data_IF_082636218036
#
_entry.id   IF_082636218036
#
_cell.length_a   1.000
_cell.length_b   1.000
_cell.length_c   1.000
_cell.angle_alpha   90.00
_cell.angle_beta   90.00
_cell.angle_gamma   90.00
#
_symmetry.space_group_name_H-M   'P 1'
#
loop_
_entity.id
_entity.type
_entity.pdbx_description
1 polymer ?
#
# COMPACT_ATOMS: atom_id res chain seq x y z
N UNK A 1 -47.00 6.59 -26.69
CA UNK A 1 -47.11 5.29 -27.08
C UNK A 1 -45.98 4.25 -26.83
N UNK A 2 -46.71 2.92 -26.01
CA UNK A 2 -47.25 1.85 -26.19
C UNK A 2 -46.20 1.27 -27.39
N UNK A 3 -45.35 0.11 -27.04
CA UNK A 3 -45.53 -1.51 -27.11
C UNK A 3 -45.01 -1.94 -26.28
N UNK A 4 -45.86 -2.39 -25.15
CA UNK A 4 -45.52 -3.62 -24.08
C UNK A 4 -46.26 -5.29 -24.76
N UNK A 5 -45.54 -5.90 -24.40
CA UNK A 5 -46.58 -7.47 -24.30
C UNK A 5 -45.60 -8.08 -22.87
N UNK A 6 -46.86 -8.53 -22.24
CA UNK A 6 -46.92 -9.20 -21.64
C UNK A 6 -47.26 -10.86 -21.16
N UNK A 7 -46.88 -11.68 -20.50
CA UNK A 7 -47.06 -13.04 -20.08
C UNK A 7 -46.83 -13.23 -19.36
N UNK A 8 -46.94 -14.04 -17.78
CA UNK A 8 -47.66 -14.50 -17.00
C UNK A 8 -48.04 -15.91 -17.36
N UNK A 9 -47.85 -17.27 -16.64
CA UNK A 9 -47.38 -17.27 -14.99
C UNK A 9 -47.22 -19.02 -14.66
N UNK A 10 -46.41 -18.72 -13.18
CA UNK A 10 -46.22 -19.86 -12.77
C UNK A 10 -46.44 -21.33 -13.19
N UNK A 11 -45.69 -22.46 -12.64
CA UNK A 11 -45.52 -23.30 -11.89
C UNK A 11 -44.50 -24.19 -11.72
N UNK A 12 -44.33 -24.84 -10.28
CA UNK A 12 -43.70 -26.17 -9.02
C UNK A 12 -42.65 -26.44 -9.91
N UNK A 13 -41.62 -26.71 -9.40
CA UNK A 13 -40.92 -27.69 -8.96
C UNK A 13 -40.40 -29.52 -9.83
N UNK A 14 -38.79 -29.19 -9.96
CA UNK A 14 -38.38 -31.03 -9.77
C UNK A 14 -37.08 -30.33 -10.59
N UNK A 15 -35.83 -30.38 -10.22
CA UNK A 15 -34.67 -31.15 -9.17
C UNK A 15 -33.75 -32.37 -9.74
N UNK A 16 -32.51 -31.47 -9.39
CA UNK A 16 -31.24 -32.67 -9.68
C UNK A 16 -31.34 -33.04 -11.20
N UNK A 17 -30.36 -33.00 -12.15
CA UNK A 17 -28.60 -32.23 -11.70
C UNK A 17 -28.06 -32.23 -13.38
N UNK A 18 -26.97 -31.83 -13.19
CA UNK A 18 -25.86 -31.36 -12.50
C UNK A 18 -24.82 -30.50 -13.82
N UNK A 19 -24.71 -29.22 -13.89
CA UNK A 19 -23.69 -28.26 -14.41
C UNK A 19 -23.54 -26.41 -13.96
N UNK A 20 -22.64 -25.98 -13.24
CA UNK A 20 -22.62 -24.75 -13.50
C UNK A 20 -21.40 -24.43 -13.72
N UNK A 21 -20.19 -23.63 -13.94
CA UNK A 21 -19.56 -22.86 -14.22
C UNK A 21 -19.28 -21.16 -13.38
N UNK A 22 -19.06 -21.03 -12.25
CA UNK A 22 -18.09 -19.38 -12.44
C UNK A 22 -19.44 -18.86 -11.80
N UNK A 23 -19.65 -18.29 -10.54
CA UNK A 23 -19.16 -16.58 -10.22
C UNK A 23 -19.08 -16.99 -8.15
N UNK A 24 -18.65 -15.56 -7.84
CA UNK A 24 -18.27 -15.81 -6.32
C UNK A 24 -19.75 -15.92 -5.27
N UNK A 25 -19.13 -16.28 -4.17
CA UNK A 25 -20.26 -16.15 -3.17
C UNK A 25 -20.24 -14.96 -2.21
N UNK A 26 -21.38 -14.74 -2.07
CA UNK A 26 -21.62 -13.01 -0.79
C UNK A 26 -22.90 -13.64 -0.56
N UNK A 27 -22.19 -13.81 1.03
CA UNK A 27 -23.65 -13.67 2.38
C UNK A 27 -24.52 -15.00 2.02
N UNK A 28 -24.91 -15.83 3.15
CA UNK A 28 -26.28 -16.10 3.41
C UNK A 28 -26.06 -16.30 5.25
N UNK A 29 -27.36 -15.41 6.07
CA UNK A 29 -26.99 -15.82 7.39
C UNK A 29 -27.86 -16.22 7.91
N UNK A 30 -27.95 -17.20 9.14
CA UNK A 30 -29.13 -17.66 9.80
C UNK A 30 -28.59 -18.77 10.83
N UNK A 31 -28.00 -18.89 11.81
CA UNK A 31 -28.02 -19.71 12.57
C UNK A 31 -27.89 -18.91 13.98
N UNK A 32 -28.74 -19.01 15.16
CA UNK A 32 -28.88 -18.31 16.18
C UNK A 32 -27.97 -18.84 17.36
N UNK A 33 -27.73 -17.70 17.42
CA UNK A 33 -26.29 -17.98 18.29
C UNK A 33 -26.79 -18.03 20.06
N UNK A 34 -26.90 -19.54 20.85
CA UNK A 34 -26.56 -19.08 22.27
C UNK A 34 -25.65 -19.19 23.12
N UNK A 35 -25.94 -18.96 24.20
CA UNK A 35 -24.45 -18.45 25.32
C UNK A 35 -23.45 -19.40 25.42
N UNK A 36 -22.27 -18.70 25.21
CA UNK A 36 -20.50 -19.27 24.90
C UNK A 36 -20.39 -20.29 26.05
N UNK A 37 -20.21 -21.92 25.94
CA UNK A 37 -18.81 -22.63 26.80
C UNK A 37 -17.99 -23.08 26.09
N UNK A 38 -17.09 -22.70 27.44
CA UNK A 38 -15.83 -23.66 26.93
C UNK A 38 -15.28 -24.19 25.73
N UNK A 39 -13.82 -24.07 25.71
CA UNK A 39 -12.98 -24.81 24.83
C UNK A 39 -12.94 -24.46 23.05
N UNK A 40 -12.16 -23.53 22.25
CA UNK A 40 -12.31 -23.89 21.08
C UNK A 40 -11.32 -25.02 20.57
N UNK A 41 -11.33 -26.43 20.30
CA UNK A 41 -11.02 -27.56 20.41
C UNK A 41 -9.39 -27.55 19.54
N UNK A 42 -9.18 -26.74 18.74
CA UNK A 42 -8.02 -26.31 17.63
C UNK A 42 -7.06 -25.10 18.30
N UNK A 43 -7.51 -24.44 19.25
CA UNK A 43 -6.46 -23.46 20.06
C UNK A 43 -5.37 -23.93 20.98
N UNK A 44 -4.42 -23.40 21.57
CA UNK A 44 -3.39 -23.93 22.57
C UNK A 44 -3.60 -22.44 23.59
N UNK A 45 -3.32 -21.31 23.03
CA UNK A 45 -3.62 -19.92 23.37
C UNK A 45 -4.21 -18.86 22.68
N UNK A 46 -4.92 -17.97 22.47
CA UNK A 46 -5.05 -16.49 22.12
C UNK A 46 -4.83 -15.52 23.02
N UNK A 47 -4.67 -14.38 21.93
CA UNK A 47 -5.30 -12.74 22.73
C UNK A 47 -5.15 -11.96 21.64
N UNK A 48 -6.80 -11.68 22.32
CA UNK A 48 -7.53 -10.51 21.43
C UNK A 48 -8.40 -11.53 20.49
N UNK A 49 -9.22 -11.34 19.51
CA UNK A 49 -10.34 -11.33 18.65
C UNK A 49 -9.68 -11.10 17.50
N UNK A 50 -10.32 -11.99 16.37
CA UNK A 50 -10.44 -11.99 14.80
C UNK A 50 -11.96 -11.09 14.30
N UNK A 51 -11.52 -9.55 15.09
CA UNK A 51 -12.85 -9.18 14.84
C UNK A 51 -12.68 -7.51 13.62
N UNK A 52 -11.24 -7.21 13.61
CA UNK A 52 -10.96 -6.27 12.70
C UNK A 52 -10.42 -5.18 13.40
N UNK A 53 -10.66 -5.19 14.89
CA UNK A 53 -10.15 -3.73 15.70
C UNK A 53 -9.32 -4.17 16.82
N UNK A 54 -8.69 -3.21 17.41
CA UNK A 54 -7.43 -2.91 18.67
C UNK A 54 -7.53 -2.72 19.81
N UNK A 55 -9.42 -2.75 20.11
CA UNK A 55 -9.80 -1.85 21.35
C UNK A 55 -9.41 -2.74 22.64
N UNK A 56 -9.74 -3.90 22.13
CA UNK A 56 -8.99 -4.75 23.61
C UNK A 56 -7.82 -4.49 24.25
N UNK A 57 -6.91 -4.39 23.42
CA UNK A 57 -5.44 -3.97 23.54
C UNK A 57 -5.00 -2.55 24.88
N UNK A 58 -4.28 -2.60 25.19
CA UNK A 58 -3.74 -1.38 26.06
C UNK A 58 -2.97 -0.33 24.57
N UNK A 59 -2.88 1.37 24.18
CA UNK A 59 -3.24 1.74 23.87
C UNK A 59 -1.92 2.01 23.48
N UNK A 60 -1.50 2.92 22.36
CA UNK A 60 -0.39 2.97 21.86
C UNK A 60 1.20 2.13 21.15
N UNK A 61 1.78 1.99 21.40
CA UNK A 61 3.30 1.26 21.63
C UNK A 61 3.83 0.85 22.75
N UNK A 62 5.14 -0.04 22.73
CA UNK A 62 6.09 0.27 23.94
C UNK A 62 7.25 -0.11 22.97
N UNK A 63 8.34 0.16 23.44
CA UNK A 63 9.80 -0.49 23.24
C UNK A 63 10.11 -2.03 23.48
N UNK A 64 9.00 -2.70 24.47
CA UNK A 64 9.00 -3.99 24.59
C UNK A 64 7.89 -4.59 25.29
N UNK A 65 7.37 -5.66 25.70
CA UNK A 65 6.84 -6.20 26.83
C UNK A 65 7.10 -7.42 26.65
N UNK A 66 6.01 -8.30 27.76
CA UNK A 66 5.79 -9.42 28.14
C UNK A 66 4.36 -9.81 28.73
N UNK A 67 4.05 -10.67 27.57
CA UNK A 67 1.96 -11.66 28.06
C UNK A 67 2.58 -12.99 28.69
N UNK A 68 2.22 -12.53 29.58
CA UNK A 68 1.88 -14.55 30.70
C UNK A 68 0.48 -15.12 29.97
N UNK A 69 0.28 -15.77 29.11
CA UNK A 69 -1.15 -16.60 29.39
C UNK A 69 -1.42 -17.04 30.39
N UNK A 70 -2.70 -16.36 30.93
CA UNK A 70 -3.41 -17.21 31.98
C UNK A 70 -3.39 -16.18 32.98
N UNK A 71 -1.96 -15.31 33.20
CA UNK A 71 -2.03 -14.26 33.90
C UNK A 71 -2.84 -12.79 34.05
N UNK A 72 -1.68 -12.63 32.63
CA UNK A 72 -2.08 -11.05 31.79
C UNK A 72 -3.52 -11.00 31.12
N UNK A 73 -3.61 -9.62 30.95
CA UNK A 73 -4.84 -9.13 30.47
C UNK A 73 -4.67 -8.04 29.07
N UNK A 74 -5.02 -8.75 27.85
CA UNK A 74 -5.36 -8.31 27.01
C UNK A 74 -5.26 -6.02 26.83
N UNK A 75 -5.94 -5.56 27.69
CA UNK A 75 -6.54 -4.55 27.78
C UNK A 75 -5.57 -3.77 28.66
N UNK A 76 -4.52 -4.25 29.07
CA UNK A 76 -3.11 -3.50 30.21
C UNK A 76 -2.11 -3.86 29.65
N UNK A 77 -1.73 -5.27 29.56
CA UNK A 77 -0.43 -6.00 29.23
C UNK A 77 0.11 -6.36 27.71
N UNK A 78 -0.57 -6.35 27.22
CA UNK A 78 -0.21 -6.15 25.22
C UNK A 78 -0.78 -4.79 24.60
N UNK A 79 -0.39 -4.26 23.68
CA UNK A 79 -0.51 -3.16 23.72
C UNK A 79 -0.62 -3.21 21.57
N UNK A 80 -2.01 -2.39 21.32
CA UNK A 80 -2.42 -2.43 20.29
C UNK A 80 -1.45 -2.30 19.02
N UNK A 81 -0.37 -1.81 18.98
CA UNK A 81 0.87 -1.50 17.77
C UNK A 81 1.87 -1.47 18.32
N UNK A 82 2.72 -2.64 17.88
CA UNK A 82 4.26 -2.84 17.29
C UNK A 82 4.47 -1.82 16.55
N UNK A 83 5.64 -1.02 17.05
CA UNK A 83 6.93 -0.41 15.87
C UNK A 83 7.84 -1.10 15.20
N UNK A 84 8.29 -1.14 14.27
CA UNK A 84 9.23 -1.80 13.79
C UNK A 84 10.87 -0.58 13.51
N UNK A 85 12.06 -1.37 12.96
CA UNK A 85 13.07 -0.28 13.25
C UNK A 85 13.99 -1.86 12.27
N UNK A 86 14.92 -1.16 11.48
CA UNK A 86 15.83 -2.09 10.79
C UNK A 86 17.23 -2.37 12.16
N UNK A 87 17.30 -1.86 13.24
CA UNK A 87 18.24 -2.06 14.51
C UNK A 87 17.25 -2.15 15.26
N UNK A 88 17.45 -2.96 16.62
CA UNK A 88 17.02 -3.20 17.85
C UNK A 88 15.27 -3.05 17.84
N UNK A 89 15.07 -3.79 16.87
CA UNK A 89 13.30 -3.40 17.43
C UNK A 89 12.49 -3.75 18.50
N UNK A 90 11.37 -3.09 19.05
CA UNK A 90 10.62 -3.36 20.02
C UNK A 90 10.63 -5.24 19.71
N UNK A 91 10.44 -5.91 20.73
CA UNK A 91 10.33 -7.11 21.12
C UNK A 91 9.51 -7.43 22.20
N UNK A 92 8.30 -7.91 21.54
CA UNK A 92 6.73 -8.51 22.08
C UNK A 92 6.77 -9.49 22.72
N UNK A 93 6.63 -10.75 24.26
CA UNK A 93 6.78 -11.70 24.06
C UNK A 93 5.56 -12.04 24.59
N UNK A 94 5.72 -13.61 24.28
CA UNK A 94 4.17 -14.09 25.29
C UNK A 94 5.30 -15.30 25.43
N UNK A 95 4.34 -15.27 26.83
CA UNK A 95 4.69 -16.79 27.87
C UNK A 95 3.70 -18.01 28.01
N UNK A 96 3.93 -19.12 27.92
CA UNK A 96 2.77 -19.39 27.57
C UNK A 96 3.30 -21.42 28.17
N UNK A 97 2.57 -22.25 29.04
CA UNK A 97 2.56 -23.62 29.40
C UNK A 97 2.40 -24.42 28.15
N UNK A 98 3.18 -25.74 28.32
CA UNK A 98 2.75 -26.86 27.45
C UNK A 98 2.71 -28.18 28.65
N UNK A 99 1.52 -28.73 28.74
CA UNK A 99 1.35 -29.75 29.66
C UNK A 99 2.30 -30.95 29.00
N UNK A 100 2.04 -31.16 27.47
CA UNK A 100 2.94 -31.94 26.75
C UNK A 100 3.08 -31.32 25.36
N UNK A 101 4.14 -31.36 24.38
CA UNK A 101 4.32 -30.62 23.11
C UNK A 101 3.88 -31.67 22.46
N UNK A 102 3.18 -30.55 21.31
CA UNK A 102 2.13 -31.23 20.34
C UNK A 102 3.01 -31.99 19.10
N UNK A 103 2.56 -33.21 19.14
CA UNK A 103 2.96 -34.29 18.29
C UNK A 103 3.21 -33.49 16.73
N UNK A 104 2.10 -32.77 15.96
CA UNK A 104 2.61 -31.96 14.70
C UNK A 104 2.47 -30.48 15.62
N UNK A 105 3.20 -29.95 14.02
CA UNK A 105 3.51 -28.22 14.15
C UNK A 105 2.70 -27.51 14.47
N UNK A 106 2.85 -26.51 15.47
CA UNK A 106 1.12 -25.60 15.85
C UNK A 106 1.64 -24.53 14.80
N UNK A 107 1.08 -23.40 14.67
CA UNK A 107 1.04 -22.89 13.48
C UNK A 107 0.88 -21.32 14.82
N UNK A 108 1.90 -20.43 14.58
CA UNK A 108 1.45 -18.90 15.52
C UNK A 108 1.03 -18.25 14.44
N UNK A 109 -0.16 -18.18 14.33
CA UNK A 109 -1.45 -17.03 13.94
C UNK A 109 -1.34 -15.49 14.19
N UNK A 110 -0.99 -14.69 13.37
CA UNK A 110 -0.74 -12.94 13.88
C UNK A 110 -2.06 -12.27 12.78
N UNK A 111 -2.96 -11.72 13.10
CA UNK A 111 -4.02 -10.89 12.58
C UNK A 111 -3.30 -10.03 12.90
N UNK A 112 -2.85 -8.76 12.09
CA UNK A 112 -2.85 -7.39 12.14
C UNK A 112 -3.15 -6.41 11.16
N UNK A 113 -2.74 -5.08 10.84
CA UNK A 113 -3.23 -4.19 10.27
C UNK A 113 -2.04 -3.27 10.42
N UNK A 114 -1.94 -2.48 8.88
CA UNK A 114 -0.94 -0.73 9.16
C UNK A 114 -1.83 -0.03 8.66
N UNK A 115 -1.92 0.91 9.68
CA UNK A 115 -2.47 2.36 9.73
C UNK A 115 -1.05 3.70 8.65
N UNK A 116 0.10 2.69 8.76
CA UNK A 116 1.35 3.50 8.06
C UNK A 116 1.60 3.02 7.19
N UNK A 117 3.16 3.44 7.03
CA UNK A 117 3.93 2.28 6.38
C UNK A 117 4.30 1.13 7.24
N UNK A 118 4.12 -0.32 6.79
CA UNK A 118 3.53 -1.59 6.93
C UNK A 118 5.30 -1.79 6.95
N UNK A 119 6.14 -2.53 8.12
CA UNK A 119 7.33 -3.37 7.99
C UNK A 119 8.03 -4.49 6.88
N UNK A 120 8.60 -4.27 6.54
CA UNK A 120 9.16 -5.14 5.65
C UNK A 120 8.87 -6.70 5.37
N UNK A 121 9.30 -7.06 6.98
CA UNK A 121 9.35 -7.99 7.32
C UNK A 121 8.82 -7.88 8.87
N UNK A 122 8.95 -9.47 9.69
CA UNK A 122 9.10 -10.23 11.12
C UNK A 122 10.16 -10.87 11.40
N UNK A 123 10.49 -11.12 12.65
CA UNK A 123 11.32 -11.87 13.09
C UNK A 123 10.72 -12.57 14.57
N UNK A 124 10.63 -13.80 14.57
CA UNK A 124 10.12 -14.61 15.81
C UNK A 124 11.69 -14.88 16.27
N UNK A 125 11.92 -15.57 17.66
CA UNK A 125 12.00 -16.10 18.19
C UNK A 125 11.40 -17.03 19.06
N UNK A 126 12.12 -18.12 19.05
CA UNK A 126 10.70 -19.52 19.52
C UNK A 126 11.93 -19.70 20.44
N UNK A 127 12.27 -19.81 22.19
CA UNK A 127 12.87 -20.30 23.03
C UNK A 127 14.37 -20.11 22.42
N UNK A 128 14.95 -19.02 21.85
CA UNK A 128 16.09 -18.57 21.60
C UNK A 128 16.28 -19.58 19.95
N UNK A 129 14.91 -19.90 18.97
CA UNK A 129 15.23 -19.99 18.37
C UNK A 129 14.66 -18.79 16.79
N UNK A 130 15.50 -18.63 15.58
CA UNK A 130 15.12 -17.48 14.73
C UNK A 130 14.47 -17.97 13.65
N UNK A 131 13.04 -17.02 13.76
CA UNK A 131 12.47 -17.70 12.40
C UNK A 131 12.55 -16.14 11.61
N UNK A 132 12.08 -16.25 10.34
CA UNK A 132 12.00 -14.67 9.58
C UNK A 132 10.70 -15.14 8.51
N UNK A 133 10.08 -13.93 8.59
CA UNK A 133 8.81 -14.17 7.81
C UNK A 133 8.66 -12.55 6.90
N UNK A 134 8.16 -12.68 6.13
CA UNK A 134 7.74 -11.36 4.85
C UNK A 134 6.54 -11.01 5.68
N UNK A 135 6.36 -9.58 5.72
CA UNK A 135 5.08 -9.09 5.68
C UNK A 135 5.08 -8.50 4.39
N UNK A 136 3.77 -8.77 3.85
CA UNK A 136 2.82 -8.95 2.55
C UNK A 136 1.34 -8.13 2.37
N UNK A 137 1.64 -6.89 2.82
CA UNK A 137 -0.25 -6.50 3.24
C UNK A 137 -0.89 -6.32 1.89
N UNK A 138 -1.91 -6.92 2.24
CA UNK A 138 -3.34 -7.32 1.45
C UNK A 138 -3.78 -5.57 1.31
N UNK A 139 -4.06 -5.18 0.74
CA UNK A 139 -4.91 -3.77 0.39
C UNK A 139 -6.50 -4.40 0.53
N UNK A 140 -7.17 -3.80 1.17
CA UNK A 140 -8.59 -4.16 1.71
C UNK A 140 -9.45 -2.62 1.92
N UNK A 141 -10.46 -2.63 2.38
CA UNK A 141 -11.96 -1.74 2.38
C UNK A 141 -11.94 -1.65 4.18
N UNK A 142 -11.75 -0.41 3.98
CA UNK A 142 -11.16 0.04 5.66
C UNK A 142 -12.36 -0.64 6.81
N UNK A 143 -12.15 -0.85 7.54
CA UNK A 143 -12.72 -2.21 8.76
C UNK A 143 -13.44 -0.87 10.16
N UNK A 144 -12.74 0.48 10.23
CA UNK A 144 -12.83 1.13 11.51
C UNK A 144 -12.88 2.92 10.96
N UNK A 145 -13.65 3.26 11.33
CA UNK A 145 -13.60 4.82 11.45
C UNK A 145 -12.96 5.47 11.99
N UNK A 146 -12.02 5.03 12.57
CA UNK A 146 -10.50 5.75 13.10
C UNK A 146 -9.67 5.65 12.65
N UNK A 147 -9.21 5.50 11.69
CA UNK A 147 -8.10 4.76 10.91
C UNK A 147 -8.13 5.92 9.73
N UNK A 148 -6.91 7.02 10.35
CA UNK A 148 -7.02 8.25 9.07
C UNK A 148 -5.72 7.85 7.73
N UNK A 149 -5.30 6.61 8.12
CA UNK A 149 -3.88 6.07 7.24
C UNK A 149 -4.61 5.90 5.77
N UNK A 150 -4.00 6.29 4.55
CA UNK A 150 -4.16 6.27 3.34
C UNK A 150 -3.98 5.14 2.84
N UNK A 151 -3.40 4.14 3.57
CA UNK A 151 -3.20 2.42 3.18
C UNK A 151 -3.50 1.79 4.04
N UNK A 152 -4.94 1.44 4.17
CA UNK A 152 -5.50 0.04 4.48
C UNK A 152 -5.29 -1.09 4.36
N UNK A 153 -4.20 -2.11 4.97
CA UNK A 153 -3.95 -3.03 4.16
C UNK A 153 -4.11 -4.01 5.61
N UNK A 154 -4.63 -5.12 5.26
CA UNK A 154 -4.73 -6.26 6.64
C UNK A 154 -3.42 -7.32 6.45
N UNK A 155 -2.78 -8.11 7.40
CA UNK A 155 -1.76 -8.83 6.95
C UNK A 155 -2.40 -9.95 7.87
N UNK A 156 -1.94 -11.71 7.46
CA UNK A 156 -1.93 -12.79 8.13
C UNK A 156 -1.19 -13.34 8.59
N UNK A 157 -0.33 -13.48 8.99
CA UNK A 157 1.06 -14.42 9.10
C UNK A 157 0.48 -15.49 10.13
N UNK A 158 1.54 -16.67 9.44
CA UNK A 158 0.70 -17.87 9.51
C UNK A 158 2.08 -18.60 9.36
N UNK A 159 3.11 -18.63 11.18
CA UNK A 159 4.32 -19.54 10.72
C UNK A 159 3.93 -20.99 11.42
N UNK A 160 4.24 -22.28 10.81
CA UNK A 160 4.37 -23.63 11.66
C UNK A 160 5.90 -23.75 12.36
N UNK A 161 5.42 -23.77 13.54
CA UNK A 161 6.50 -23.90 14.91
C UNK A 161 6.69 -25.35 14.96
N UNK A 162 8.00 -25.86 14.75
CA UNK A 162 8.51 -27.17 14.66
C UNK A 162 8.46 -27.38 16.62
N UNK A 163 7.84 -28.36 17.16
CA UNK A 163 7.38 -29.02 18.26
C UNK A 163 9.16 -29.31 18.64
N UNK A 164 10.44 -29.58 17.90
CA UNK A 164 11.34 -29.43 18.65
C UNK A 164 12.02 -28.19 19.05
N UNK A 165 11.27 -27.27 19.02
CA UNK A 165 11.35 -25.60 19.01
C UNK A 165 10.47 -25.67 20.44
N UNK A 166 9.77 -26.40 20.99
CA UNK A 166 9.11 -26.25 22.24
C UNK A 166 9.70 -27.36 22.87
N UNK A 167 9.30 -27.04 24.28
CA UNK A 167 9.33 -27.94 25.29
C UNK A 167 8.45 -28.31 26.62
N UNK A 168 7.99 -29.19 27.34
CA UNK A 168 7.31 -29.27 28.30
C UNK A 168 7.39 -28.20 29.10
N UNK A 169 6.08 -27.72 30.04
CA UNK A 169 6.10 -26.57 31.04
C UNK A 169 6.68 -25.14 30.30
N UNK A 170 7.39 -24.10 30.83
CA UNK A 170 7.40 -22.59 30.25
C UNK A 170 8.15 -22.82 28.65
N UNK A 171 7.58 -21.85 27.79
CA UNK A 171 7.46 -21.69 26.40
C UNK A 171 7.47 -20.16 26.43
N UNK A 172 8.49 -19.46 25.70
CA UNK A 172 8.58 -18.19 25.15
C UNK A 172 8.98 -17.68 23.76
N UNK A 173 8.21 -17.17 23.36
CA UNK A 173 7.84 -16.03 21.49
C UNK A 173 7.95 -14.99 21.98
N UNK A 174 9.24 -14.31 21.27
CA UNK A 174 9.29 -13.12 21.17
C UNK A 174 8.94 -12.98 19.81
N UNK A 175 8.29 -11.61 19.35
CA UNK A 175 7.65 -10.72 17.83
C UNK A 175 8.57 -9.58 17.91
N UNK A 176 9.14 -9.65 16.54
CA UNK A 176 9.30 -8.59 16.19
C UNK A 176 9.74 -7.68 14.87
N UNK A 177 9.59 -6.36 14.40
CA UNK A 177 9.20 -6.10 12.96
C UNK A 177 9.98 -5.50 12.98
N UNK A 178 10.68 -5.73 11.29
CA UNK A 178 11.75 -4.98 10.83
C UNK A 178 11.82 -4.32 9.22
N UNK A 179 12.33 -3.39 8.87
CA UNK A 179 12.35 -2.05 8.22
C UNK A 179 11.58 -1.21 8.69
N UNK A 180 11.22 0.33 7.88
CA UNK A 180 10.47 0.97 7.78
C UNK A 180 11.12 2.17 8.65
N UNK A 181 11.22 3.24 7.17
CA UNK A 181 12.73 4.55 7.52
C UNK A 181 11.74 5.01 8.39
N UNK A 182 12.46 6.11 9.33
CA UNK A 182 12.28 6.98 10.63
C UNK A 182 12.23 8.39 10.21
N UNK A 183 11.36 8.71 8.58
CA UNK A 183 11.14 9.51 7.98
C UNK A 183 10.59 10.62 8.54
N UNK A 184 10.89 11.00 9.48
CA UNK A 184 10.21 12.61 9.90
C UNK A 184 8.29 12.77 10.76
N UNK A 185 7.88 11.52 10.35
CA UNK A 185 6.15 12.36 10.62
C UNK A 185 5.59 10.98 10.90
N UNK A 186 5.59 9.94 10.45
CA UNK A 186 4.97 8.82 10.95
C UNK A 186 5.83 7.38 11.24
N UNK A 187 5.60 6.45 12.21
CA UNK A 187 6.25 5.48 12.83
C UNK A 187 5.87 4.10 12.10
N UNK A 188 6.55 3.42 11.27
CA UNK A 188 6.12 2.41 11.20
C UNK A 188 5.78 1.40 11.82
N UNK A 189 5.35 0.22 11.72
CA UNK A 189 4.87 -0.97 12.46
C UNK A 189 3.37 -1.62 11.97
N UNK A 190 3.19 -2.16 12.83
CA UNK A 190 1.57 -3.28 12.90
C UNK A 190 0.52 -2.84 13.96
N UNK A 191 -0.53 -2.84 13.62
CA UNK A 191 -1.28 -2.88 14.58
C UNK A 191 -1.93 -4.62 15.03
N UNK A 192 -2.41 -4.86 15.75
CA UNK A 192 -2.83 -5.66 16.20
C UNK A 192 -4.34 -6.15 16.24
N UNK A 193 -4.54 -7.05 15.38
CA UNK A 193 -6.59 -7.68 15.66
C UNK A 193 -6.10 -9.06 16.31
N UNK A 194 -5.57 -9.95 16.15
CA UNK A 194 -5.35 -10.97 16.70
C UNK A 194 -4.28 -11.99 17.26
N UNK A 195 -3.64 -12.43 17.95
CA UNK A 195 -2.74 -13.69 18.24
C UNK A 195 -2.83 -14.93 18.43
N UNK A 196 -2.63 -16.06 17.92
CA UNK A 196 -2.76 -16.96 18.66
C UNK A 196 -1.72 -18.34 18.19
N UNK A 197 -1.57 -19.19 18.89
CA UNK A 197 -1.12 -20.59 19.00
C UNK A 197 -2.03 -22.09 18.93
N UNK A 198 -2.00 -22.28 17.34
CA UNK A 198 -3.10 -22.89 16.95
C UNK A 198 -2.66 -24.81 16.95
N UNK A 199 -3.64 -25.29 16.83
CA UNK A 199 -3.28 -27.11 16.77
C UNK A 199 -2.96 -27.11 14.89
N UNK A 200 -2.21 -27.91 14.37
CA UNK A 200 -2.59 -28.23 12.93
C UNK A 200 -2.70 -29.90 13.45
N UNK A 201 -3.01 -30.17 12.24
CA UNK A 201 -3.38 -31.93 12.08
C UNK A 201 -2.16 -32.44 10.60
N UNK A 202 -1.73 -31.32 9.88
CA UNK A 202 -0.89 -31.54 8.93
C UNK A 202 0.25 -31.41 8.69
N UNK A 203 1.27 -32.45 8.46
CA UNK A 203 3.04 -32.09 8.09
C UNK A 203 3.35 -31.27 7.11
N UNK A 204 3.62 -29.68 7.11
CA UNK A 204 4.29 -29.26 6.61
C UNK A 204 5.65 -29.84 5.63
N UNK A 205 6.15 -29.56 4.36
CA UNK A 205 7.67 -29.72 3.95
C UNK A 205 8.37 -29.79 4.28
N UNK A 206 9.67 -29.85 4.37
CA UNK A 206 11.48 -29.55 5.02
C UNK A 206 11.80 -28.51 4.60
N UNK A 207 11.33 -28.19 3.18
CA UNK A 207 11.32 -27.20 2.31
C UNK A 207 10.39 -27.04 1.23
N UNK A 208 9.89 -26.04 1.00
CA UNK A 208 9.15 -25.83 -0.24
C UNK A 208 9.29 -24.64 -0.97
N UNK A 209 8.92 -24.02 -1.88
CA UNK A 209 9.44 -22.45 -2.78
C UNK A 209 8.36 -22.04 -3.69
N UNK A 210 8.47 -21.40 -3.91
CA UNK A 210 7.87 -20.21 -4.75
C UNK A 210 8.98 -19.43 -5.77
N UNK A 211 7.97 -18.97 -6.72
CA UNK A 211 9.04 -18.26 -8.04
C UNK A 211 7.91 -16.83 -7.61
N UNK A 212 8.09 -16.01 -7.15
CA UNK A 212 7.58 -14.80 -7.56
C UNK A 212 8.02 -13.60 -8.18
N UNK A 213 7.46 -13.66 -9.94
CA UNK A 213 7.67 -12.40 -10.38
C UNK A 213 7.13 -11.05 -9.75
N UNK A 214 8.18 -9.64 -9.74
CA UNK A 214 7.60 -8.89 -9.20
C UNK A 214 7.49 -7.57 -10.41
N UNK A 215 6.53 -6.74 -10.43
CA UNK A 215 6.26 -5.82 -10.60
C UNK A 215 7.40 -4.69 -11.28
N UNK A 216 8.82 -4.66 -10.67
CA UNK A 216 10.01 -3.93 -11.57
C UNK A 216 10.88 -4.52 -12.09
N UNK A 217 10.96 -3.81 -13.17
CA UNK A 217 11.57 -4.01 -14.68
C UNK A 217 13.20 -3.85 -14.17
N UNK A 218 14.74 -4.31 -14.09
CA UNK A 218 15.76 -3.97 -14.38
C UNK A 218 16.11 -4.05 -16.03
N UNK A 219 16.71 -3.22 -16.71
CA UNK A 219 17.91 -2.96 -17.96
C UNK A 219 19.24 -3.28 -17.42
N UNK A 220 19.63 -4.29 -17.70
CA UNK A 220 21.16 -5.20 -17.61
C UNK A 220 21.50 -5.30 -18.92
N UNK A 221 22.28 -4.26 -19.26
CA UNK A 221 22.47 -3.85 -20.96
C UNK A 221 21.61 -3.83 -21.47
N UNK A 222 21.58 -4.32 -22.60
CA UNK A 222 21.00 -4.54 -23.67
C UNK A 222 18.81 -5.12 -23.33
N UNK A 223 19.53 -5.95 -22.24
CA UNK A 223 18.49 -7.30 -21.99
C UNK A 223 17.82 -6.70 -20.68
N UNK A 224 16.24 -6.55 -21.20
CA UNK A 224 15.05 -6.42 -20.05
C UNK A 224 14.68 -7.67 -19.00
N UNK A 225 15.41 -7.18 -17.29
CA UNK A 225 15.45 -8.44 -16.59
C UNK A 225 13.85 -8.10 -15.77
N UNK A 226 13.16 -9.37 -15.50
CA UNK A 226 12.02 -8.94 -14.38
C UNK A 226 12.89 -9.29 -13.11
N UNK A 227 12.52 -8.57 -11.97
CA UNK A 227 13.24 -9.00 -10.52
C UNK A 227 12.31 -9.99 -10.09
N UNK A 228 12.63 -11.23 -9.60
CA UNK A 228 11.76 -12.07 -9.16
C UNK A 228 12.57 -12.44 -8.06
N UNK A 229 11.89 -12.91 -6.99
CA UNK A 229 12.02 -13.11 -5.77
C UNK A 229 11.38 -15.16 -5.44
N UNK A 230 12.75 -15.57 -5.81
CA UNK A 230 13.01 -16.81 -5.10
C UNK A 230 12.50 -17.20 -3.52
N UNK A 231 11.51 -17.90 -3.11
CA UNK A 231 11.17 -17.95 -1.60
C UNK A 231 10.99 -18.99 -1.70
N UNK A 232 12.15 -19.21 -0.22
CA UNK A 232 12.27 -20.87 0.68
C UNK A 232 11.14 -20.39 1.97
N UNK A 233 10.19 -21.51 1.91
CA UNK A 233 9.67 -21.78 2.93
C UNK A 233 10.87 -23.09 3.80
N UNK A 234 11.12 -22.69 5.03
CA UNK A 234 12.18 -23.85 5.14
C UNK A 234 11.84 -23.86 7.06
N UNK A 235 11.96 -25.04 7.58
CA UNK A 235 11.61 -25.45 9.03
C UNK A 235 12.90 -25.76 9.72
N UNK A 236 14.33 -25.69 8.87
CA UNK A 236 15.36 -25.84 9.60
C UNK A 236 16.57 -24.83 8.86
N UNK A 237 17.75 -24.74 9.78
CA UNK A 237 18.66 -23.72 8.79
C UNK A 237 19.26 -24.37 7.54
N UNK A 238 18.99 -23.50 6.37
CA UNK A 238 19.13 -23.32 5.37
C UNK A 238 21.09 -23.62 4.77
N UNK A 239 21.84 -22.86 5.67
CA UNK A 239 22.93 -22.33 5.33
C UNK A 239 23.21 -21.63 3.63
N UNK A 240 24.35 -21.97 3.65
CA UNK A 240 24.11 -21.21 2.02
C UNK A 240 23.58 -22.31 1.03
N UNK A 241 23.20 -21.08 0.53
CA UNK A 241 21.99 -21.47 -0.30
C UNK A 241 21.93 -21.20 -2.15
N UNK A 242 22.12 -22.45 -3.01
CA UNK A 242 22.47 -22.21 -4.21
C UNK A 242 21.21 -22.13 -5.22
N UNK A 243 20.68 -21.46 -5.82
CA UNK A 243 19.42 -21.81 -6.79
C UNK A 243 19.54 -21.54 -7.95
N UNK A 244 18.99 -22.11 -8.68
CA UNK A 244 18.93 -22.65 -10.60
C UNK A 244 17.36 -22.17 -11.17
N UNK A 245 17.28 -21.44 -11.32
CA UNK A 245 16.21 -20.87 -12.12
C UNK A 245 16.06 -20.87 -13.51
N UNK A 246 15.27 -21.75 -13.91
CA UNK A 246 14.93 -21.76 -15.65
C UNK A 246 14.07 -21.30 -15.77
N UNK A 247 14.04 -20.08 -16.67
CA UNK A 247 12.82 -19.54 -16.94
C UNK A 247 12.38 -20.08 -18.62
N UNK A 248 11.29 -20.61 -19.39
CA UNK A 248 11.67 -21.09 -20.81
C UNK A 248 12.98 -21.72 -20.91
N UNK A 249 13.24 -20.64 -22.06
CA UNK A 249 14.73 -20.83 -22.46
C UNK A 249 16.04 -20.32 -21.78
N UNK A 250 15.96 -19.78 -20.33
CA UNK A 250 16.72 -18.95 -19.91
C UNK A 250 17.21 -19.35 -18.54
N UNK A 251 18.15 -19.72 -17.99
CA UNK A 251 19.03 -20.04 -16.91
C UNK A 251 20.05 -19.21 -16.36
N UNK A 252 18.87 -18.72 -15.06
CA UNK A 252 19.62 -17.61 -14.06
C UNK A 252 19.72 -18.22 -12.80
N UNK A 253 21.57 -17.86 -12.37
CA UNK A 253 21.78 -18.90 -11.06
C UNK A 253 22.18 -17.70 -9.84
N UNK A 254 21.78 -18.03 -8.59
CA UNK A 254 22.23 -16.79 -7.58
C UNK A 254 22.66 -18.07 -6.58
N UNK A 255 23.88 -17.82 -5.68
CA UNK A 255 24.54 -18.26 -4.51
C UNK A 255 23.98 -16.70 -3.12
N UNK A 256 23.67 -17.42 -2.43
CA UNK A 256 23.69 -16.86 -0.77
C UNK A 256 24.08 -17.67 0.15
N UNK A 257 25.10 -16.74 1.05
CA UNK A 257 25.29 -17.08 2.60
C UNK A 257 24.62 -17.59 3.30
N UNK A 258 25.00 -17.77 4.58
CA UNK A 258 24.34 -18.09 5.24
C UNK A 258 23.62 -16.57 6.15
N UNK A 259 21.97 -17.10 6.23
CA UNK A 259 21.82 -15.97 6.57
C UNK A 259 21.44 -15.94 8.50
N UNK A 260 21.29 -17.00 9.13
CA UNK A 260 21.41 -16.90 10.19
C UNK A 260 20.18 -17.14 10.99
N UNK A 261 19.04 -17.82 10.40
CA UNK A 261 17.75 -18.11 10.58
C UNK A 261 17.66 -19.51 10.78
N UNK A 262 17.17 -20.12 11.99
CA UNK A 262 16.85 -21.46 12.27
C UNK A 262 15.39 -22.06 10.89
N UNK A 263 14.41 -21.19 11.22
CA UNK A 263 13.19 -21.59 10.15
C UNK A 263 12.26 -20.06 9.59
N UNK A 264 11.44 -20.62 8.85
CA UNK A 264 10.48 -18.93 8.43
C UNK A 264 10.67 -19.15 6.47
N UNK A 265 10.71 -18.34 6.25
CA UNK A 265 11.28 -17.65 5.11
C UNK A 265 12.38 -16.97 4.59
N UNK A 266 13.25 -17.69 3.48
CA UNK A 266 14.34 -17.21 2.95
C UNK A 266 13.88 -16.56 1.46
N UNK A 267 14.25 -15.18 0.98
CA UNK A 267 14.33 -14.73 -0.01
C UNK A 267 15.42 -14.35 -0.99
N UNK A 268 15.45 -15.04 -2.24
CA UNK A 268 16.70 -14.66 -3.12
C UNK A 268 16.01 -13.97 -4.77
N UNK A 269 16.56 -12.74 -4.57
CA UNK A 269 16.44 -12.17 -5.68
C UNK A 269 17.34 -12.37 -7.04
N UNK A 270 16.51 -12.56 -7.55
CA UNK A 270 16.67 -13.42 -9.19
C UNK A 270 16.72 -12.26 -10.61
N UNK A 271 17.33 -12.30 -11.34
CA UNK A 271 17.10 -11.47 -12.77
C UNK A 271 16.49 -12.51 -13.82
N UNK A 272 15.28 -12.85 -13.85
CA UNK A 272 14.39 -13.61 -14.90
C UNK A 272 14.35 -12.84 -16.15
N UNK A 273 14.55 -13.79 -17.23
CA UNK A 273 14.31 -13.22 -18.36
C UNK A 273 12.85 -12.65 -18.40
N UNK A 274 12.62 -11.00 -18.69
CA UNK A 274 11.65 -10.52 -19.15
C UNK A 274 10.36 -11.09 -20.07
N UNK A 275 9.41 -12.51 -20.03
CA UNK A 275 8.78 -12.84 -21.00
C UNK A 275 7.52 -11.92 -20.86
N UNK A 276 6.88 -12.36 -21.99
CA UNK A 276 5.31 -11.47 -22.14
C UNK A 276 4.15 -12.47 -22.32
N UNK A 277 3.90 -13.78 -22.14
CA UNK A 277 3.24 -14.89 -21.60
C UNK A 277 3.62 -15.61 -20.52
N UNK A 278 2.27 -16.55 -19.68
CA UNK A 278 2.92 -17.61 -18.78
C UNK A 278 4.00 -18.37 -19.43
N UNK A 279 5.01 -19.13 -18.86
CA UNK A 279 5.78 -20.20 -19.64
C UNK A 279 6.58 -21.11 -18.12
N UNK A 280 6.58 -22.18 -18.53
CA UNK A 280 7.08 -23.18 -17.75
C UNK A 280 8.47 -23.00 -17.09
N UNK A 281 8.20 -23.21 -15.41
CA UNK A 281 9.78 -22.93 -15.06
C UNK A 281 10.31 -24.06 -14.28
N UNK A 282 11.84 -24.28 -14.30
CA UNK A 282 12.30 -25.68 -13.21
C UNK A 282 12.82 -24.81 -12.56
N UNK A 283 13.14 -24.60 -10.86
CA UNK A 283 14.01 -24.06 -9.91
C UNK A 283 14.35 -25.49 -9.19
N UNK A 284 15.87 -25.10 -9.14
CA UNK A 284 16.81 -26.17 -8.73
C UNK A 284 16.80 -25.16 -7.53
N UNK A 285 17.38 -25.81 -6.49
CA UNK A 285 17.60 -25.55 -5.00
C UNK A 285 18.36 -26.55 -4.11
N UNK A 286 19.43 -25.64 -4.01
CA UNK A 286 20.73 -26.30 -3.08
C UNK A 286 20.82 -26.09 -2.10
N UNK A 287 20.53 -26.41 -0.71
CA UNK A 287 20.48 -25.97 0.65
C UNK A 287 20.78 -27.47 1.99
N UNK A 288 20.82 -27.43 2.96
CA UNK A 288 21.14 -28.32 4.13
C UNK A 288 21.64 -29.54 3.45
N UNK A 289 22.86 -29.46 2.23
CA UNK A 289 23.48 -30.48 2.14
C UNK A 289 22.43 -31.60 0.54
N UNK A 290 20.84 -30.90 0.69
CA UNK A 290 20.24 -31.86 -0.45
C UNK A 290 20.03 -31.49 -1.59
N UNK A 291 19.77 -31.30 -3.07
CA UNK A 291 18.94 -30.15 -3.70
C UNK A 291 17.76 -30.99 -4.15
N UNK A 292 16.40 -29.83 -4.13
CA UNK A 292 15.49 -30.37 -4.18
C UNK A 292 15.09 -29.74 -5.92
N UNK A 293 14.19 -29.66 -6.24
CA UNK A 293 13.69 -29.34 -7.67
C UNK A 293 11.87 -29.27 -7.44
N UNK A 294 11.55 -27.78 -7.88
CA UNK A 294 10.36 -27.04 -8.04
C UNK A 294 10.03 -27.01 -9.55
N UNK A 295 9.03 -27.04 -9.74
CA UNK A 295 8.56 -26.69 -11.33
C UNK A 295 6.69 -26.19 -11.00
N UNK A 296 6.73 -25.24 -11.90
CA UNK A 296 5.31 -24.11 -11.82
C UNK A 296 4.89 -23.61 -13.33
N UNK A 297 4.41 -22.58 -13.38
CA UNK A 297 4.29 -21.87 -14.40
C UNK A 297 4.60 -20.58 -14.21
N UNK A 298 5.76 -19.35 -15.19
CA UNK A 298 6.01 -18.45 -14.77
C UNK A 298 4.91 -17.03 -15.46
N UNK A 299 4.53 -16.83 -14.38
CA UNK A 299 3.78 -15.24 -14.90
C UNK A 299 4.16 -13.89 -14.95
N UNK A 300 4.42 -13.43 -16.25
CA UNK A 300 5.33 -12.34 -15.91
C UNK A 300 4.35 -10.70 -15.61
N UNK A 301 4.80 -10.33 -14.74
CA UNK A 301 4.19 -9.41 -14.02
C UNK A 301 3.09 -7.95 -14.90
N UNK A 302 2.65 -7.00 -14.34
CA UNK A 302 2.67 -6.37 -15.30
C UNK A 302 3.81 -5.02 -15.24
N UNK A 303 4.29 -4.59 -16.38
CA UNK A 303 4.99 -3.17 -16.95
C UNK A 303 4.66 -2.19 -16.62
N UNK A 304 3.74 -1.75 -15.64
CA UNK A 304 3.85 -0.63 -15.42
C UNK A 304 4.56 0.68 -15.91
N UNK A 305 4.18 1.62 -16.43
CA UNK A 305 4.45 2.98 -16.46
C UNK A 305 4.59 4.40 -15.89
N UNK A 306 4.80 4.23 -14.72
CA UNK A 306 4.87 5.87 -13.92
C UNK A 306 4.91 7.01 -14.74
N UNK A 307 4.40 7.40 -14.64
CA UNK A 307 5.21 10.06 -14.61
C UNK A 307 4.82 10.17 -13.33
N UNK A 308 5.83 11.16 -13.01
CA UNK A 308 6.27 11.73 -12.42
C UNK A 308 5.29 12.97 -12.49
N UNK A 309 4.38 13.59 -11.73
CA UNK A 309 3.73 14.83 -11.90
C UNK A 309 4.51 15.72 -10.80
N UNK A 310 5.39 16.19 -10.94
CA UNK A 310 6.61 17.01 -9.67
C UNK A 310 5.78 18.48 -9.72
N UNK A 311 5.38 18.82 -8.42
CA UNK A 311 5.20 20.11 -7.66
C UNK A 311 5.24 20.51 -6.54
N UNK A 312 5.14 21.69 -5.57
CA UNK A 312 5.01 22.01 -4.61
C UNK A 312 3.70 22.73 -4.29
N UNK A 313 3.23 22.46 -3.02
CA UNK A 313 1.74 22.95 -2.49
C UNK A 313 1.77 24.10 -2.25
N UNK A 314 0.84 24.65 -2.27
CA UNK A 314 1.21 26.22 -1.38
C UNK A 314 0.22 26.57 -1.09
N UNK A 315 0.34 26.77 0.66
CA UNK A 315 -0.20 27.07 1.56
C UNK A 315 0.10 28.61 2.14
N UNK A 316 -1.26 29.82 1.25
CA UNK A 316 -0.63 31.03 1.66
C UNK A 316 -1.44 32.01 2.24
N UNK A 317 -0.56 31.98 3.87
CA UNK A 317 -0.97 31.95 5.04
C UNK A 317 -1.31 31.12 6.27
N UNK A 318 -1.01 29.88 5.67
CA UNK A 318 -1.06 28.93 7.01
C UNK A 318 0.32 28.23 7.22
N UNK A 319 1.54 28.17 6.45
CA UNK A 319 3.08 28.01 6.79
C UNK A 319 3.55 29.09 7.56
N UNK A 320 3.38 30.13 6.88
CA UNK A 320 3.95 31.60 7.70
C UNK A 320 3.08 32.91 6.77
N UNK A 321 3.52 34.03 6.96
CA UNK A 321 2.90 35.25 6.63
C UNK A 321 3.08 35.04 5.29
N UNK A 322 1.82 35.89 4.44
CA UNK A 322 1.75 35.94 2.81
C UNK A 322 2.97 36.32 2.26
N UNK A 323 3.55 37.49 2.91
CA UNK A 323 5.16 37.97 2.01
C UNK A 323 6.07 36.99 1.81
N UNK A 324 6.58 35.77 3.06
CA UNK A 324 7.43 35.16 3.51
C UNK A 324 7.19 33.89 2.49
N UNK A 325 6.03 33.77 2.28
CA UNK A 325 5.57 32.82 1.50
C UNK A 325 6.06 33.16 -0.15
N UNK A 326 5.73 34.29 -0.11
CA UNK A 326 6.32 35.14 -1.46
C UNK A 326 7.28 34.92 -2.07
N UNK A 327 8.45 35.42 -1.19
CA UNK A 327 10.03 35.41 -1.07
C UNK A 327 10.26 33.78 -1.59
N UNK A 328 9.59 33.23 -0.53
CA UNK A 328 10.26 31.78 -0.63
C UNK A 328 9.60 30.95 -1.61
N UNK A 329 8.33 31.46 -2.32
CA UNK A 329 7.89 30.52 -3.63
C UNK A 329 8.69 31.20 -4.31
N UNK A 330 8.82 32.51 -4.67
CA UNK A 330 10.03 33.12 -5.62
C UNK A 330 11.08 32.32 -5.75
N UNK A 331 11.89 32.10 -4.63
CA UNK A 331 13.48 31.32 -4.57
C UNK A 331 13.41 29.86 -5.20
N UNK A 332 12.07 28.79 -4.48
CA UNK A 332 12.11 28.06 -5.18
C UNK A 332 11.33 27.71 -6.63
N UNK A 333 11.40 29.21 -7.52
CA UNK A 333 10.85 28.69 -8.80
C UNK A 333 12.47 29.23 -9.73
N UNK A 334 12.91 30.15 -8.76
CA UNK A 334 14.22 30.22 -9.18
C UNK A 334 14.96 29.10 -8.92
N UNK A 335 15.03 28.35 -8.38
CA UNK A 335 15.91 26.98 -8.17
C UNK A 335 15.06 26.21 -9.47
N UNK A 336 14.09 25.94 -9.46
CA UNK A 336 12.99 24.95 -10.36
C UNK A 336 13.74 25.26 -12.06
N UNK A 337 14.33 26.78 -11.83
CA UNK A 337 14.87 26.56 -13.23
C UNK A 337 16.41 26.10 -13.46
N UNK A 338 16.91 26.79 -12.07
CA UNK A 338 18.13 25.51 -12.55
C UNK A 338 18.40 24.29 -12.23
N UNK A 339 17.33 23.58 -11.60
CA UNK A 339 17.28 22.60 -12.03
C UNK A 339 16.40 21.80 -13.43
N UNK A 340 16.18 22.76 -13.96
CA UNK A 340 15.16 22.41 -15.90
C UNK A 340 17.09 22.79 -16.57
N UNK A 341 17.69 23.94 -16.05
CA UNK A 341 19.01 23.97 -17.24
C UNK A 341 20.25 22.66 -16.95
N UNK A 342 20.36 22.15 -15.43
CA UNK A 342 20.79 20.84 -15.05
C UNK A 342 20.53 19.73 -15.43
N UNK A 343 19.23 19.76 -15.92
CA UNK A 343 18.46 18.08 -16.05
C UNK A 343 17.48 18.47 -16.73
N UNK A 344 17.57 18.71 -18.64
CA UNK A 344 16.71 19.18 -19.66
C UNK A 344 15.01 18.43 -19.07
N UNK A 345 15.14 17.09 -18.78
CA UNK A 345 13.95 16.26 -18.69
C UNK A 345 13.52 16.59 -17.77
N UNK A 346 13.67 17.52 -16.58
CA UNK A 346 13.05 17.64 -15.72
C UNK A 346 12.05 18.37 -15.63
N UNK A 347 10.41 18.66 -15.23
CA UNK A 347 9.64 18.95 -15.51
C UNK A 347 8.39 19.50 -14.14
N UNK A 348 8.08 20.72 -13.55
CA UNK A 348 7.86 21.47 -12.99
C UNK A 348 5.94 21.62 -12.85
N UNK A 349 5.42 21.40 -12.52
CA UNK A 349 3.87 21.90 -12.06
C UNK A 349 3.54 22.97 -11.30
N UNK A 350 3.42 24.14 -11.32
CA UNK A 350 3.54 25.45 -10.62
C UNK A 350 1.68 25.12 -10.42
N UNK A 351 1.46 24.33 -9.17
CA UNK A 351 -0.13 24.84 -8.46
C UNK A 351 -1.10 25.24 -8.83
N UNK A 352 -0.45 26.53 -8.05
CA UNK A 352 -1.75 27.87 -8.13
C UNK A 352 -0.78 28.66 -8.97
N UNK A 353 -1.57 29.78 -9.78
CA UNK A 353 -1.17 30.77 -10.67
C UNK A 353 -0.76 31.98 -9.68
N UNK A 354 -1.05 32.14 -7.93
CA UNK A 354 -0.55 33.05 -7.63
C UNK A 354 1.11 33.08 -7.38
N UNK A 355 1.89 32.04 -7.24
CA UNK A 355 2.96 31.63 -7.26
C UNK A 355 4.22 32.74 -8.14
N UNK A 356 3.05 32.47 -9.59
CA UNK A 356 3.59 33.02 -10.62
C UNK A 356 3.63 34.18 -10.87
N UNK A 357 2.32 34.90 -9.97
CA UNK A 357 2.08 36.63 -10.26
C UNK A 357 2.99 37.19 -9.42
N UNK A 358 2.82 36.56 -8.22
CA UNK A 358 4.23 36.93 -7.13
C UNK A 358 5.77 37.54 -7.72
N UNK A 359 6.08 36.03 -8.23
CA UNK A 359 7.30 35.79 -9.54
C UNK A 359 7.75 37.18 -10.47
N UNK A 360 6.53 37.38 -11.04
CA UNK A 360 6.86 38.72 -12.06
C UNK A 360 6.28 39.98 -11.15
N UNK A 361 6.12 40.24 -10.37
CA UNK A 361 5.96 41.16 -9.82
C UNK A 361 7.40 41.52 -9.08
N UNK A 362 8.36 40.43 -8.58
CA UNK A 362 9.44 40.39 -7.56
C UNK A 362 10.56 40.21 -8.40
N UNK A 363 10.56 39.65 -9.68
CA UNK A 363 11.85 38.90 -10.57
C UNK A 363 12.14 40.11 -11.50
N UNK A 364 13.14 39.76 -12.16
CA UNK A 364 13.45 41.09 -13.39
C UNK A 364 12.93 40.55 -14.46
N UNK A 365 12.59 41.38 -15.46
CA UNK A 365 12.45 40.99 -16.88
C UNK A 365 12.67 40.10 -17.82
N UNK A 366 14.27 39.48 -16.99
CA UNK A 366 14.71 38.67 -17.44
C UNK A 366 14.15 37.26 -17.40
N UNK A 367 14.21 37.29 -15.92
CA UNK A 367 13.87 36.00 -15.13
C UNK A 367 12.35 35.99 -15.47
N UNK A 368 11.45 36.65 -15.88
CA UNK A 368 10.40 36.23 -16.44
C UNK A 368 10.40 35.87 -18.06
N UNK A 369 11.08 36.34 -19.02
CA UNK A 369 11.20 35.85 -20.01
C UNK A 369 11.47 34.13 -19.84
N UNK A 370 12.47 34.16 -19.26
CA UNK A 370 13.10 32.79 -19.14
C UNK A 370 11.97 31.76 -18.47
N UNK A 371 11.03 32.10 -17.41
CA UNK A 371 10.35 31.32 -17.11
C UNK A 371 8.82 30.88 -18.25
N UNK A 372 8.43 32.22 -19.23
CA UNK A 372 8.04 31.76 -19.88
C UNK A 372 7.99 31.03 -21.37
N UNK A 373 9.87 31.38 -21.47
CA UNK A 373 10.16 30.42 -22.42
C UNK A 373 9.73 28.66 -21.77
N UNK A 374 10.59 28.22 -20.52
CA UNK A 374 10.20 27.21 -20.34
C UNK A 374 8.66 26.45 -20.11
N UNK A 375 7.63 27.66 -19.78
CA UNK A 375 6.52 26.86 -20.31
C UNK A 375 6.14 26.70 -21.73
N UNK A 376 6.61 27.42 -22.62
CA UNK A 376 6.31 27.37 -23.96
C UNK A 376 6.68 25.99 -24.67
N UNK A 377 7.96 25.96 -23.32
CA UNK A 377 8.64 24.80 -24.17
C UNK A 377 8.42 23.08 -23.45
N UNK A 378 6.95 23.43 -23.06
CA UNK A 378 6.30 22.30 -21.76
C UNK A 378 7.08 21.55 -20.85
N UNK A 379 8.27 22.52 -20.63
CA UNK A 379 8.91 22.19 -19.35
C UNK A 379 8.60 22.70 -17.99
N UNK A 380 8.01 23.70 -18.34
CA UNK A 380 6.65 23.94 -16.79
C UNK A 380 5.64 23.66 -17.18
N UNK A 381 4.88 23.51 -16.73
CA UNK A 381 3.27 23.94 -16.23
C UNK A 381 2.85 24.89 -15.35
N UNK A 382 1.79 25.70 -15.64
CA UNK A 382 1.20 26.58 -14.53
C UNK A 382 -0.63 26.60 -14.58
N UNK A 383 -1.25 25.58 -12.93
CA UNK A 383 -1.84 25.42 -12.90
C UNK A 383 -3.04 26.55 -12.95
N UNK A 384 -4.23 26.53 -13.43
CA UNK A 384 -4.80 27.50 -14.09
C UNK A 384 -5.45 28.49 -12.94
N UNK A 385 -6.04 27.54 -11.92
CA UNK A 385 -6.51 28.23 -10.92
C UNK A 385 -5.59 29.40 -9.98
N UNK A 386 -6.35 30.72 -9.87
CA UNK A 386 -5.14 31.70 -8.71
C UNK A 386 -4.34 30.77 -7.49
N UNK A 387 -5.29 30.82 -6.45
CA UNK A 387 -5.44 29.77 -5.38
C UNK A 387 -6.10 28.18 -5.07
N UNK A 388 -5.30 27.19 -4.03
CA UNK A 388 -6.34 26.22 -3.86
C UNK A 388 -8.06 26.66 -3.15
N UNK A 389 -8.78 27.04 -3.32
CA UNK A 389 -10.12 27.78 -3.24
C UNK A 389 -10.50 26.86 -2.38
N UNK A 390 -11.11 27.28 -1.03
CA UNK A 390 -12.52 26.19 -0.56
C UNK A 390 -13.73 26.75 -1.93
N UNK A 391 -13.56 26.05 -3.10
CA UNK A 391 -14.22 26.10 -3.78
C UNK A 391 -16.48 26.34 -3.41
N UNK A 392 -16.77 25.32 -2.43
CA UNK A 392 -17.90 25.43 -1.95
C UNK A 392 -18.31 27.06 -1.43
N UNK A 393 -17.08 27.78 -1.08
CA UNK A 393 -17.69 29.21 -0.07
C UNK A 393 -17.73 30.09 -1.28
N UNK A 394 -17.10 29.81 -2.90
CA UNK A 394 -16.79 31.01 -3.41
C UNK A 394 -18.01 31.03 -4.86
N UNK A 395 -18.67 32.13 -5.27
CA UNK A 395 -19.60 31.92 -5.85
C UNK A 395 -19.33 32.20 -7.21
N UNK A 396 -19.82 31.75 -8.74
CA UNK A 396 -19.38 31.33 -9.73
C UNK A 396 -18.78 32.31 -10.45
N UNK A 397 -18.75 33.57 -9.87
CA UNK A 397 -17.98 35.21 -10.75
C UNK A 397 -16.20 34.23 -10.06
N UNK A 398 -16.33 34.64 -9.02
CA UNK A 398 -15.03 33.93 -7.99
C UNK A 398 -14.58 32.93 -8.82
N UNK A 399 -15.03 32.30 -9.12
CA UNK A 399 -13.97 30.78 -9.89
C UNK A 399 -13.76 31.28 -11.19
N UNK A 400 -14.52 31.79 -12.00
CA UNK A 400 -14.03 32.51 -13.58
C UNK A 400 -13.45 33.15 -12.96
N UNK A 401 -13.05 34.45 -12.16
CA UNK A 401 -11.76 35.30 -11.27
C UNK A 401 -10.42 34.39 -11.38
N UNK A 402 -10.73 33.75 -10.40
CA UNK A 402 -9.48 32.85 -10.48
C UNK A 402 -8.89 32.36 -11.72
N UNK A 403 -9.33 32.53 -12.67
CA UNK A 403 -8.29 32.02 -14.05
C UNK A 403 -7.91 33.66 -14.50
N UNK A 404 -8.39 34.58 -14.49
CA UNK A 404 -8.14 35.61 -15.26
C UNK A 404 -6.75 36.27 -15.07
N UNK A 405 -6.33 35.83 -14.28
CA UNK A 405 -4.56 35.94 -14.32
C UNK A 405 -3.76 34.58 -15.32
N UNK A 406 -4.15 33.74 -14.49
CA UNK A 406 -3.52 32.43 -15.87
C UNK A 406 -4.26 32.98 -17.38
N UNK A 407 -5.08 32.84 -17.95
CA UNK A 407 -5.61 33.70 -19.11
C UNK A 407 -5.09 35.12 -19.48
N UNK A 408 -4.85 36.13 -18.63
CA UNK A 408 -3.40 37.25 -18.86
C UNK A 408 -2.27 36.51 -19.35
N UNK A 409 -2.05 35.34 -18.91
CA UNK A 409 -0.66 35.20 -19.18
C UNK A 409 -0.81 34.40 -20.47
N UNK A 410 -1.58 33.60 -20.59
CA UNK A 410 -1.69 32.89 -22.24
C UNK A 410 -1.80 34.44 -23.21
N UNK A 411 -2.61 35.10 -23.14
CA UNK A 411 -2.89 36.24 -23.75
C UNK A 411 -1.03 37.58 -23.93
N UNK A 412 -0.85 37.23 -23.34
CA UNK A 412 0.18 38.20 -23.04
C UNK A 412 1.76 37.49 -23.63
N UNK A 413 1.92 36.16 -23.24
CA UNK A 413 3.09 35.94 -23.23
C UNK A 413 3.00 34.27 -24.33
N UNK A 414 1.67 34.03 -24.90
CA UNK A 414 1.56 32.74 -25.14
C UNK A 414 1.26 31.28 -24.49
N UNK A 415 1.52 31.36 -23.19
CA UNK A 415 2.40 30.50 -22.57
C UNK A 415 1.02 29.50 -22.69
N UNK A 416 0.89 28.16 -22.51
CA UNK A 416 -0.27 27.40 -22.70
C UNK A 416 -0.93 27.01 -21.36
N UNK A 417 -2.09 27.13 -21.03
CA UNK A 417 -3.29 26.70 -19.84
C UNK A 417 -3.99 26.17 -20.22
N UNK A 418 -3.52 24.59 -19.99
CA UNK A 418 -4.14 23.09 -20.05
C UNK A 418 -5.11 23.03 -19.24
N UNK A 419 -3.97 22.81 -18.09
CA UNK A 419 -4.36 22.28 -16.83
C UNK A 419 -4.70 22.97 -15.34
N UNK A 420 -5.73 22.49 -14.51
CA UNK A 420 -5.65 23.11 -13.15
C UNK A 420 -5.37 21.86 -11.90
N UNK A 421 -5.12 22.43 -10.46
CA UNK A 421 -4.82 21.43 -9.27
C UNK A 421 -5.95 21.93 -8.20
N UNK A 422 -6.35 21.28 -7.40
CA UNK A 422 -6.64 21.81 -6.04
C UNK A 422 -6.19 20.30 -5.52
N UNK A 423 -5.35 20.84 -4.32
CA UNK A 423 -4.67 20.01 -3.16
C UNK A 423 -5.29 20.55 -1.99
N UNK A 424 -5.28 19.78 -0.67
CA UNK A 424 -5.75 19.82 0.41
C UNK A 424 -6.65 20.73 1.40
N UNK A 425 -7.53 20.69 -0.04
CA UNK A 425 -8.85 21.64 -0.06
C UNK A 425 -9.91 19.99 0.14
N UNK A 426 -11.11 20.19 1.42
CA UNK A 426 -11.57 18.97 1.92
C UNK A 426 -12.67 18.43 0.82
N UNK A 427 -13.34 19.35 -0.24
CA UNK A 427 -14.54 19.53 -1.14
C UNK A 427 -14.34 20.39 -2.34
N UNK A 428 -14.83 20.01 -3.22
CA UNK A 428 -14.80 20.44 -4.65
C UNK A 428 -16.39 21.08 -5.21
N UNK A 429 -16.86 21.84 -5.39
CA UNK A 429 -18.01 22.39 -5.82
C UNK A 429 -18.41 21.52 -7.54
N UNK A 430 -19.89 21.04 -7.75
CA UNK A 430 -20.41 20.53 -8.50
C UNK A 430 -20.26 21.48 -10.43
N UNK A 431 -19.72 22.81 -9.74
CA UNK A 431 -19.64 23.70 -11.39
C UNK A 431 -18.65 23.41 -11.67
N UNK A 432 -17.48 23.25 -10.74
CA UNK A 432 -16.43 23.91 -11.43
C UNK A 432 -15.50 23.02 -12.56
N UNK A 433 -16.42 22.02 -12.90
CA UNK A 433 -15.77 21.12 -14.49
C UNK A 433 -16.52 22.10 -15.69
N UNK A 434 -17.75 23.18 -15.45
CA UNK A 434 -18.29 23.76 -16.63
C UNK A 434 -17.09 25.19 -16.36
N UNK A 435 -16.74 25.53 -15.08
CA UNK A 435 -15.74 26.80 -15.20
C UNK A 435 -14.21 26.27 -15.83
N UNK A 436 -14.10 25.05 -15.43
CA UNK A 436 -12.59 24.63 -16.28
C UNK A 436 -13.12 24.55 -17.92
N UNK A 437 -14.17 23.78 -18.49
CA UNK A 437 -14.56 23.53 -19.82
C UNK A 437 -14.43 25.10 -20.95
N UNK A 438 -15.46 25.76 -19.85
CA UNK A 438 -15.29 27.11 -20.93
C UNK A 438 -14.39 27.47 -20.62
N UNK A 439 -13.50 27.77 -19.81
CA UNK A 439 -12.16 28.07 -19.75
C UNK A 439 -11.16 26.99 -20.72
N UNK A 440 -11.63 25.96 -21.37
CA UNK A 440 -10.57 25.10 -22.07
C UNK A 440 -9.66 24.54 -21.47
N UNK A 441 -9.86 23.95 -19.95
CA UNK A 441 -9.01 23.40 -19.36
C UNK A 441 -9.57 22.35 -19.11
N UNK A 442 -8.38 21.37 -19.62
CA UNK A 442 -9.11 19.66 -19.92
C UNK A 442 -8.67 19.08 -19.09
N UNK A 443 -7.46 19.00 -18.35
CA UNK A 443 -6.63 18.22 -16.96
C UNK A 443 -7.16 19.10 -15.31
N UNK A 444 -7.86 18.03 -14.86
CA UNK A 444 -7.90 18.24 -13.63
C UNK A 444 -7.56 17.60 -12.68
N UNK A 445 -6.38 17.99 -11.25
CA UNK A 445 -6.02 16.97 -10.62
C UNK A 445 -6.79 17.41 -9.24
N UNK A 446 -7.37 16.29 -8.56
CA UNK A 446 -7.83 16.57 -7.35
C UNK A 446 -6.85 15.90 -6.01
N UNK A 447 -6.69 16.46 -4.99
CA UNK A 447 -6.02 15.65 -4.10
C UNK A 447 -6.56 15.96 -2.88
N UNK A 448 -7.83 15.59 -2.19
CA UNK A 448 -8.85 16.18 -1.59
C UNK A 448 -7.74 16.24 0.34
N UNK A 449 -8.17 17.20 0.97
CA UNK A 449 -7.68 16.74 2.78
C UNK A 449 -8.39 15.67 2.85
N UNK A 450 -8.17 14.43 2.97
CA UNK A 450 -9.16 12.78 3.67
C UNK A 450 -9.06 13.20 5.02
N UNK A 451 -8.57 14.21 5.98
CA UNK A 451 -8.79 14.21 6.98
C UNK A 451 -9.89 15.29 7.52
N UNK A 452 -10.14 16.25 6.47
CA UNK A 452 -11.45 17.39 6.66
C UNK A 452 -12.58 16.97 5.67
N UNK A 453 -12.21 15.76 4.54
CA UNK A 453 -13.03 15.15 3.37
C UNK A 453 -12.64 14.10 3.15
N UNK A 454 -12.95 13.03 3.86
CA UNK A 454 -11.99 11.67 3.64
C UNK A 454 -12.72 10.77 2.25
N UNK A 455 -12.54 11.41 1.37
CA UNK A 455 -13.21 11.10 -0.25
C UNK A 455 -12.67 9.60 -0.21
N UNK A 456 -11.34 9.35 -0.19
CA UNK A 456 -10.88 7.86 -0.17
C UNK A 456 -11.57 7.13 0.54
N UNK A 457 -11.92 7.28 1.88
CA UNK A 457 -12.43 6.13 2.87
C UNK A 457 -13.96 5.94 2.87
N UNK A 458 -14.70 6.71 2.13
CA UNK A 458 -16.19 7.15 1.83
C UNK A 458 -16.07 6.41 0.45
N UNK A 459 -15.73 6.54 -0.41
CA UNK A 459 -15.40 6.41 -1.92
C UNK A 459 -14.53 5.85 -2.64
N UNK A 460 -14.35 4.79 -3.63
CA UNK A 460 -13.05 4.19 -3.93
C UNK A 460 -12.55 5.22 -5.96
N UNK A 461 -13.51 6.28 -5.90
CA UNK A 461 -12.85 7.45 -7.27
C UNK A 461 -11.54 7.64 -7.50
N UNK A 462 -10.42 7.12 -6.48
CA UNK A 462 -9.53 7.06 -7.26
C UNK A 462 -9.03 5.26 -7.70
N UNK A 463 -9.82 4.40 -7.68
CA UNK A 463 -9.76 3.40 -8.82
C UNK A 463 -10.35 3.65 -9.91
N UNK A 464 -11.65 4.80 -10.32
CA UNK A 464 -12.04 5.27 -11.11
C UNK A 464 -11.49 6.34 -12.00
N UNK A 465 -10.01 6.78 -11.55
CA UNK A 465 -9.28 7.44 -12.02
C UNK A 465 -8.15 6.96 -13.21
N UNK A 466 -8.00 7.67 -14.53
CA UNK A 466 -8.58 9.19 -14.45
C UNK A 466 -9.84 8.73 -14.94
N UNK A 467 -11.14 9.47 -14.82
CA UNK A 467 -12.29 9.59 -15.33
C UNK A 467 -12.62 11.10 -16.09
N UNK A 468 -13.39 11.06 -17.00
CA UNK A 468 -14.26 12.54 -17.38
C UNK A 468 -15.78 12.77 -16.01
N UNK A 469 -15.02 13.82 -15.30
CA UNK A 469 -15.81 14.99 -14.81
C UNK A 469 -16.42 15.87 -15.24
N UNK A 470 -17.84 15.66 -15.20
CA UNK A 470 -18.97 15.97 -15.79
C UNK A 470 -20.30 16.68 -15.12
N UNK A 471 -21.21 17.59 -15.32
CA UNK A 471 -22.68 17.74 -14.75
C UNK A 471 -23.59 16.48 -15.65
N UNK A 472 -24.40 16.19 -14.77
CA UNK A 472 -25.63 15.11 -15.55
C UNK A 472 -26.60 16.22 -15.49
N UNK A 473 -26.76 16.84 -16.60
CA UNK A 473 -28.06 17.54 -17.14
C UNK A 473 -29.47 17.08 -17.04
N UNK A 474 -29.95 16.37 -15.93
CA UNK A 474 -31.42 16.15 -16.08
C UNK A 474 -32.19 17.32 -16.17
N UNK A 475 -32.36 18.09 -17.17
CA UNK A 475 -32.70 19.18 -17.68
C UNK A 475 -33.51 18.75 -18.98
N UNK A 476 -34.68 17.79 -18.96
CA UNK A 476 -35.08 17.69 -20.45
C UNK A 476 -36.52 18.41 -19.73
N UNK A 477 -36.90 19.40 -21.07
CA UNK A 477 -38.23 20.07 -20.99
C UNK A 477 -38.78 18.51 -21.88
#
# INVERSE_FOLDING_TARGET
MRRQSQLWLASAIAAVTFLSIGQGPGKNAGAQAQAATEGEPNVIWSIGKTDGFSDEFASGSSKGLTYEIGKSSPRKDWREKQDSADHDPPVYRVRFRLDQVPASPPVLAIQCFSDALAPRAGQLDVNGKRGFFRIQPVAGPNLDGRQWGFSHAKQSVRVPIEPSFLRQGENEIGISFLGGGSTHSQASGLSYDSLALEKSSGATAELEATVEPTIFFRRSGNRLREITQVVLHHRSPLGRVGVNLKVGGTTVAREEEDDGYDFGERVIEVDAPAVSTPVPYELKVAAGGKISTFRGEFRPEKRWRIFAGLKIHSDNGFTDLQPNVQELDGRNTDQVMELISRFPFYKFNFEVAWSIDNYLKSRSASKTRQLASLALRDQVDIGAIYLNLLTGLCTGEELYRSLYFSKSLQKKYGVPVKTASITDVPSLTWFLPSVLADAGIKGFANGSNNTRGPILQNSSLNEDSPFYWGIVSRIRG
#
